data_IF_340542999408
#
_entry.id   IF_340542999408
#
_cell.length_a   1.000
_cell.length_b   1.000
_cell.length_c   1.000
_cell.angle_alpha   90.00
_cell.angle_beta   90.00
_cell.angle_gamma   90.00
#
_symmetry.space_group_name_H-M   'P 1'
#
loop_
_entity.id
_entity.type
_entity.pdbx_description
1 polymer ?
#
# COMPACT_ATOMS: atom_id res chain seq x y z
N UNK A 1 4.01 -9.15 9.06
CA UNK A 1 3.41 -7.89 7.84
C UNK A 1 2.26 -8.39 8.26
N UNK A 2 0.91 -7.35 8.01
CA UNK A 2 -0.26 -7.89 7.77
C UNK A 2 -0.65 -8.03 6.47
N UNK A 3 -1.74 -9.08 6.33
CA UNK A 3 -2.05 -9.70 4.79
C UNK A 3 -2.76 -7.86 4.86
N UNK A 4 -3.18 -7.78 3.53
CA UNK A 4 -3.67 -6.20 2.85
C UNK A 4 -5.38 -6.92 2.46
N UNK A 5 -6.38 -6.56 2.96
CA UNK A 5 -7.56 -7.10 2.45
C UNK A 5 -8.49 -5.73 1.67
N UNK A 6 -8.52 -6.57 0.47
CA UNK A 6 -9.46 -5.60 -0.28
C UNK A 6 -10.94 -5.85 -0.39
N UNK A 7 -11.81 -4.58 -0.75
CA UNK A 7 -12.95 -5.17 -0.52
C UNK A 7 -13.97 -4.15 -1.52
N UNK A 8 -14.79 -4.81 -2.34
CA UNK A 8 -15.62 -3.89 -3.35
C UNK A 8 -17.07 -4.09 -3.10
N UNK A 9 -17.63 -2.86 -3.23
CA UNK A 9 -19.10 -2.90 -3.10
C UNK A 9 -19.56 -1.61 -4.09
N UNK A 10 -20.36 -1.80 -4.83
CA UNK A 10 -21.45 -1.07 -6.00
C UNK A 10 -22.50 0.18 -5.94
N UNK A 11 -22.36 1.07 -6.30
CA UNK A 11 -23.72 2.06 -6.27
C UNK A 11 -24.18 2.39 -7.81
N UNK A 12 -25.49 1.77 -7.80
CA UNK A 12 -26.23 1.89 -9.32
C UNK A 12 -26.64 3.63 -9.13
N UNK A 13 -26.77 4.48 -9.67
CA UNK A 13 -27.88 5.93 -9.57
C UNK A 13 -28.67 6.39 -8.38
N UNK A 14 -27.39 6.01 -7.34
CA UNK A 14 -27.61 6.71 -5.68
C UNK A 14 -28.04 5.03 -4.76
N UNK A 15 -28.29 3.71 -5.98
CA UNK A 15 -28.92 2.66 -5.47
C UNK A 15 -27.37 1.54 -4.69
N UNK A 16 -27.70 1.11 -3.57
CA UNK A 16 -26.38 0.26 -3.36
C UNK A 16 -26.66 -0.61 -4.12
N UNK A 17 -25.86 -1.66 -4.50
CA UNK A 17 -26.08 -2.79 -5.24
C UNK A 17 -25.69 -4.27 -4.34
N UNK A 18 -26.65 -5.06 -4.11
CA UNK A 18 -26.44 -6.09 -3.04
C UNK A 18 -25.18 -7.03 -3.21
N UNK A 19 -24.30 -6.96 -2.15
CA UNK A 19 -23.25 -8.66 -2.32
C UNK A 19 -22.98 -9.32 -3.20
N UNK A 20 -24.32 -10.06 -3.07
CA UNK A 20 -24.38 -11.06 -3.94
C UNK A 20 -24.26 -10.98 -5.39
N UNK A 21 -25.25 -9.82 -5.85
CA UNK A 21 -24.63 -9.29 -7.04
C UNK A 21 -23.09 -9.13 -7.35
N UNK A 22 -22.91 -7.85 -6.86
CA UNK A 22 -20.84 -7.57 -6.60
C UNK A 22 -20.48 -9.29 -6.74
N UNK A 23 -20.50 -9.71 -6.18
CA UNK A 23 -19.95 -10.78 -6.01
C UNK A 23 -19.59 -11.78 -7.12
N UNK A 24 -20.74 -12.05 -7.90
CA UNK A 24 -20.86 -12.45 -9.04
C UNK A 24 -20.87 -11.60 -10.25
N UNK A 25 -20.49 -10.60 -10.18
CA UNK A 25 -20.06 -9.34 -11.44
C UNK A 25 -18.94 -9.54 -11.87
N UNK A 26 -18.76 -9.22 -13.24
CA UNK A 26 -17.86 -9.09 -14.03
C UNK A 26 -16.77 -8.37 -14.02
N UNK A 27 -17.12 -6.89 -13.07
CA UNK A 27 -16.35 -6.26 -12.46
C UNK A 27 -15.43 -6.91 -11.24
N UNK A 28 -16.08 -7.36 -10.09
CA UNK A 28 -15.19 -8.13 -9.72
C UNK A 28 -14.19 -9.08 -9.98
N UNK A 29 -14.83 -10.23 -10.62
CA UNK A 29 -13.69 -10.75 -11.46
C UNK A 29 -12.66 -10.30 -12.28
N UNK A 30 -13.08 -9.74 -12.89
CA UNK A 30 -12.36 -9.00 -13.68
C UNK A 30 -11.12 -7.48 -12.88
N UNK A 31 -11.41 -7.43 -11.94
CA UNK A 31 -10.52 -6.36 -10.84
C UNK A 31 -9.43 -7.39 -10.77
N UNK A 32 -10.02 -8.43 -9.67
CA UNK A 32 -9.39 -9.46 -9.23
C UNK A 32 -8.45 -10.76 -10.35
N UNK A 33 -8.64 -10.69 -11.25
CA UNK A 33 -7.66 -11.57 -12.43
C UNK A 33 -6.59 -10.09 -13.05
N UNK A 34 -6.70 -9.14 -12.68
CA UNK A 34 -5.77 -8.04 -13.19
C UNK A 34 -5.04 -8.34 -12.10
N UNK A 35 -5.26 -8.17 -10.69
CA UNK A 35 -4.77 -8.19 -9.78
C UNK A 35 -3.85 -9.53 -9.25
N UNK A 36 -4.65 -10.91 -10.07
CA UNK A 36 -3.92 -11.58 -10.18
C UNK A 36 -2.57 -12.16 -11.64
N UNK A 37 -3.07 -11.51 -12.10
CA UNK A 37 -2.07 -11.05 -13.24
C UNK A 37 -0.66 -10.60 -13.21
N UNK A 38 -1.46 -9.41 -12.78
CA UNK A 38 0.26 -8.02 -12.05
C UNK A 38 0.87 -8.61 -10.81
N UNK A 39 0.38 -9.84 -10.17
CA UNK A 39 0.50 -9.92 -8.87
C UNK A 39 2.15 -10.13 -8.09
N UNK A 40 3.31 -10.53 -9.53
CA UNK A 40 4.99 -10.04 -9.40
C UNK A 40 5.36 -9.35 -9.49
N UNK A 41 4.93 -7.94 -10.30
CA UNK A 41 4.71 -6.67 -10.97
C UNK A 41 4.49 -5.87 -9.85
N UNK A 42 3.57 -6.03 -9.18
CA UNK A 42 2.75 -5.48 -8.11
C UNK A 42 3.62 -5.84 -6.64
N UNK A 43 4.65 -6.80 -6.52
CA UNK A 43 5.39 -7.04 -5.69
C UNK A 43 4.44 -8.11 -4.18
N UNK A 44 3.40 -8.69 -4.97
CA UNK A 44 2.40 -9.42 -4.47
C UNK A 44 3.04 -11.18 -4.35
N UNK A 45 2.58 -11.86 -3.40
CA UNK A 45 2.76 -13.34 -3.02
C UNK A 45 2.06 -14.02 -3.52
N UNK A 46 0.75 -13.54 -3.06
CA UNK A 46 -0.34 -14.35 -3.34
C UNK A 46 -1.65 -13.52 -3.56
N UNK A 47 -2.60 -13.25 -4.27
CA UNK A 47 -4.12 -12.86 -4.32
C UNK A 47 -4.57 -14.09 -4.49
N UNK A 48 -5.30 -14.12 -2.67
CA UNK A 48 -6.61 -15.41 -2.43
C UNK A 48 -7.49 -14.96 -3.04
N UNK A 49 -8.82 -16.00 -3.56
CA UNK A 49 -9.74 -16.25 -3.77
C UNK A 49 -11.03 -15.20 -3.53
N UNK A 50 -11.78 -14.80 -4.14
CA UNK A 50 -12.71 -14.44 -3.87
C UNK A 50 -13.59 -14.70 -2.50
N UNK A 51 -13.76 -14.37 -1.43
CA UNK A 51 -14.58 -14.53 -0.10
C UNK A 51 -15.38 -13.37 0.58
N UNK A 52 -16.40 -13.94 1.29
CA UNK A 52 -17.31 -13.21 1.72
C UNK A 52 -16.84 -12.83 3.37
N UNK A 53 -16.74 -12.39 4.20
CA UNK A 53 -16.84 -12.38 5.23
C UNK A 53 -17.06 -11.48 6.72
N UNK A 54 -18.14 -11.58 7.29
CA UNK A 54 -18.68 -11.15 8.43
C UNK A 54 -20.64 -10.09 8.19
N UNK A 55 -21.06 -9.39 8.84
CA UNK A 55 -22.03 -8.98 9.02
C UNK A 55 -22.99 -8.40 7.65
N UNK A 56 -22.24 -8.07 6.91
CA UNK A 56 -22.77 -7.58 5.03
C UNK A 56 -22.27 -8.17 4.00
N UNK A 57 -21.50 -9.47 4.39
CA UNK A 57 -21.05 -10.35 2.99
C UNK A 57 -20.29 -9.74 1.51
N UNK A 58 -20.03 -8.81 1.75
CA UNK A 58 -19.14 -7.84 0.80
C UNK A 58 -18.36 -8.82 0.67
N UNK A 59 -18.20 -8.88 -0.65
CA UNK A 59 -16.94 -9.85 -1.18
C UNK A 59 -15.57 -9.16 -1.36
N UNK A 60 -14.37 -9.83 -0.95
CA UNK A 60 -13.34 -9.53 -0.28
C UNK A 60 -12.24 -10.60 -1.02
N UNK A 61 -10.86 -9.81 -1.12
CA UNK A 61 -9.70 -11.12 -1.39
C UNK A 61 -8.73 -10.20 -0.97
N UNK A 62 -7.60 -10.90 -0.41
CA UNK A 62 -6.27 -11.16 0.47
C UNK A 62 -5.39 -10.97 -0.24
N UNK A 63 -4.75 -9.83 -0.28
CA UNK A 63 -3.05 -9.61 -0.72
C UNK A 63 -1.87 -9.76 0.02
N UNK A 64 -1.31 -10.90 0.02
CA UNK A 64 0.05 -11.01 0.46
C UNK A 64 1.27 -10.43 -0.21
N UNK A 65 2.18 -9.43 0.67
CA UNK A 65 2.99 -9.39 -0.38
C UNK A 65 4.19 -10.69 -0.34
N UNK A 66 4.93 -10.00 -1.22
CA UNK A 66 6.35 -11.06 -1.83
C UNK A 66 7.08 -11.05 -0.07
N UNK A 67 7.38 -10.06 0.77
CA UNK A 67 7.87 -10.43 1.81
C UNK A 67 7.70 -9.40 2.62
N UNK A 68 7.70 -10.13 4.37
CA UNK A 68 7.12 -9.24 5.21
C UNK A 68 8.26 -7.61 5.37
N UNK A 69 7.88 -6.54 5.13
CA UNK A 69 8.46 -5.45 5.64
C UNK A 69 9.20 -5.14 7.45
N UNK A 70 10.62 -5.33 7.47
CA UNK A 70 11.20 -5.41 8.81
C UNK A 70 10.77 -4.22 9.44
N UNK A 71 9.99 -4.30 10.33
CA UNK A 71 9.25 -3.11 11.03
C UNK A 71 10.38 -2.75 11.89
N UNK A 72 10.90 -2.10 12.15
CA UNK A 72 11.95 -1.64 12.99
C UNK A 72 12.08 -0.12 13.08
N UNK A 73 11.48 0.25 12.30
CA UNK A 73 11.20 2.20 12.52
C UNK A 73 9.58 2.34 13.05
N UNK A 74 9.38 2.81 13.78
CA UNK A 74 8.45 3.75 14.47
C UNK A 74 7.79 4.62 14.03
N UNK A 75 6.74 5.41 13.61
CA UNK A 75 5.24 4.51 14.18
C UNK A 75 5.00 3.88 12.85
N UNK A 76 4.83 2.32 12.95
CA UNK A 76 4.39 1.56 11.57
C UNK A 76 3.18 1.78 11.36
N UNK A 77 2.48 2.37 10.40
CA UNK A 77 1.23 2.55 10.01
C UNK A 77 1.69 1.43 9.15
N UNK A 78 0.74 0.61 9.33
CA UNK A 78 0.09 -0.51 8.45
C UNK A 78 -1.21 -0.67 7.56
N UNK A 79 -1.06 -0.36 6.58
CA UNK A 79 -2.27 -0.46 5.61
C UNK A 79 -2.87 -1.98 5.61
N UNK A 80 -3.80 -2.09 6.33
CA UNK A 80 -4.95 -3.52 6.55
C UNK A 80 -5.91 -3.58 5.57
N UNK A 81 -6.47 -2.56 4.99
CA UNK A 81 -8.06 -2.72 4.10
C UNK A 81 -8.02 -1.52 3.23
N UNK A 82 -8.26 -1.85 2.14
CA UNK A 82 -8.76 -0.81 0.90
C UNK A 82 -10.15 -1.49 0.31
N UNK A 83 -11.27 -0.11 1.01
CA UNK A 83 -12.40 -0.32 0.12
C UNK A 83 -12.92 0.14 -0.95
N UNK A 84 -13.02 -0.39 -2.11
CA UNK A 84 -13.21 0.61 -3.43
C UNK A 84 -14.83 0.21 -3.45
N UNK A 85 -15.43 1.59 -3.60
CA UNK A 85 -16.57 2.10 -4.31
C UNK A 85 -17.02 1.87 -5.78
N UNK A 86 -17.49 1.04 -6.43
CA UNK A 86 -18.07 1.43 -8.20
C UNK A 86 -18.75 1.87 -8.06
N UNK A 87 -19.10 3.38 -8.45
CA UNK A 87 -20.07 4.32 -8.73
C UNK A 87 -20.52 4.01 -10.53
N UNK A 88 -21.56 3.89 -10.69
CA UNK A 88 -22.33 4.28 -11.85
C UNK A 88 -23.53 5.01 -11.68
N UNK A 89 -23.55 5.83 -12.94
CA UNK A 89 -24.64 6.70 -12.85
C UNK A 89 -24.93 6.63 -14.64
N UNK A 90 -26.15 6.04 -14.53
CA UNK A 90 -26.94 6.28 -15.90
C UNK A 90 -27.87 7.81 -16.09
N UNK A 91 -27.34 8.44 -17.21
CA UNK A 91 -27.76 9.59 -17.85
C UNK A 91 -29.53 9.13 -18.19
N UNK A 92 -30.27 8.35 -17.92
CA UNK A 92 -31.35 7.84 -18.21
C UNK A 92 -32.28 8.05 -17.40
N UNK A 93 -33.36 8.36 -18.01
CA UNK A 93 -34.88 8.88 -17.21
C UNK A 93 -35.73 7.93 -16.80
N UNK A 94 -35.41 6.63 -17.22
CA UNK A 94 -36.13 5.89 -16.40
C UNK A 94 -36.07 5.21 -15.25
N UNK A 95 -37.08 5.31 -14.31
CA UNK A 95 -37.06 5.30 -12.49
C UNK A 95 -36.94 3.96 -12.33
N UNK A 96 -36.74 3.03 -13.38
CA UNK A 96 -36.84 1.44 -12.49
C UNK A 96 -34.66 0.90 -12.11
N UNK A 97 -34.19 0.82 -11.49
CA UNK A 97 -33.03 0.60 -11.08
C UNK A 97 -32.90 -0.50 -12.02
N UNK A 98 -32.49 -1.33 -13.19
CA UNK A 98 -31.96 -2.13 -13.79
C UNK A 98 -30.47 -2.27 -13.71
N UNK A 99 -30.07 -2.95 -12.93
CA UNK A 99 -28.52 -3.47 -12.28
C UNK A 99 -28.35 -3.77 -13.96
N UNK A 100 -27.48 -2.53 -13.90
CA UNK A 100 -26.60 -2.08 -15.20
C UNK A 100 -25.86 -3.41 -15.82
N UNK A 101 -25.87 -3.51 -17.31
CA UNK A 101 -25.25 -4.66 -17.65
C UNK A 101 -23.64 -5.01 -17.01
N UNK A 102 -23.33 -4.02 -16.48
CA UNK A 102 -21.57 -3.90 -15.60
C UNK A 102 -22.04 -5.12 -14.29
N UNK A 103 -22.78 -4.73 -13.93
CA UNK A 103 -22.44 -5.61 -12.65
C UNK A 103 -23.36 -7.01 -12.98
N UNK A 104 -23.52 -7.63 -14.01
CA UNK A 104 -24.10 -8.82 -14.93
C UNK A 104 -22.97 -9.96 -14.75
N UNK A 105 -23.31 -11.20 -15.25
CA UNK A 105 -22.15 -12.13 -14.64
C UNK A 105 -21.27 -11.94 -16.19
N UNK A 106 -22.01 -11.36 -17.37
CA UNK A 106 -21.27 -11.66 -18.64
C UNK A 106 -21.18 -10.26 -19.13
N UNK A 107 -19.71 -9.65 -19.18
CA UNK A 107 -19.22 -8.39 -19.68
C UNK A 107 -19.32 -7.82 -20.96
N UNK A 108 -20.22 -6.94 -21.26
CA UNK A 108 -20.06 -6.89 -23.22
C UNK A 108 -19.03 -6.68 -23.80
N UNK A 109 -18.72 -6.52 -24.64
CA UNK A 109 -17.20 -6.10 -24.95
C UNK A 109 -16.87 -4.77 -25.33
N UNK A 110 -17.68 -3.54 -25.48
CA UNK A 110 -17.42 -2.30 -25.47
C UNK A 110 -17.15 -2.02 -24.00
N UNK A 111 -17.81 -2.53 -23.23
CA UNK A 111 -17.43 -2.07 -21.36
C UNK A 111 -16.51 -2.93 -20.92
N UNK A 112 -15.42 -3.88 -21.49
CA UNK A 112 -14.53 -4.61 -21.38
C UNK A 112 -13.64 -3.66 -21.32
N UNK A 113 -13.37 -3.28 -22.43
CA UNK A 113 -12.15 -1.86 -22.78
C UNK A 113 -12.42 -0.72 -21.78
N UNK A 114 -13.17 -0.46 -21.36
CA UNK A 114 -13.37 1.11 -20.23
C UNK A 114 -13.15 0.53 -19.16
N UNK A 115 -13.19 -1.12 -18.81
CA UNK A 115 -13.22 -1.75 -17.29
C UNK A 115 -11.20 -1.88 -17.52
N UNK A 116 -10.86 -2.37 -18.65
CA UNK A 116 -9.31 -2.65 -18.52
C UNK A 116 -8.53 -1.46 -18.53
N UNK A 117 -9.10 0.27 -19.38
CA UNK A 117 -8.14 1.46 -19.07
C UNK A 117 -8.47 1.93 -17.90
N UNK A 118 -9.75 1.32 -16.98
CA UNK A 118 -10.63 1.93 -15.89
C UNK A 118 -9.16 1.27 -14.61
N UNK A 119 -9.12 -0.13 -14.50
CA UNK A 119 -8.45 -1.09 -13.54
C UNK A 119 -7.30 -0.51 -14.16
N UNK A 120 -6.27 -0.35 -14.99
CA UNK A 120 -5.05 -0.41 -15.39
C UNK A 120 -4.81 1.22 -14.64
N UNK A 121 -5.52 2.37 -14.74
CA UNK A 121 -5.41 3.83 -14.29
C UNK A 121 -5.80 3.39 -12.50
N UNK A 122 -7.03 2.60 -12.41
CA UNK A 122 -7.07 2.35 -10.78
C UNK A 122 -5.43 2.15 -10.01
N UNK A 123 -4.47 1.07 -10.57
CA UNK A 123 -3.77 0.06 -10.48
C UNK A 123 -2.19 1.09 -10.24
N UNK A 124 -2.02 1.72 -11.60
CA UNK A 124 -0.80 2.77 -11.77
C UNK A 124 -1.37 4.08 -11.09
N UNK A 125 -2.38 4.40 -10.83
CA UNK A 125 -2.35 5.84 -10.11
C UNK A 125 -2.93 5.57 -8.67
N UNK A 126 -3.23 4.80 -8.31
CA UNK A 126 -4.10 4.59 -6.64
C UNK A 126 -3.52 3.25 -5.90
N UNK A 127 -2.83 2.68 -6.71
CA UNK A 127 -2.06 1.66 -5.72
C UNK A 127 -0.40 2.03 -6.11
N UNK A 128 -0.24 1.73 -7.08
CA UNK A 128 1.45 1.91 -7.49
C UNK A 128 2.06 3.72 -7.25
N UNK A 129 1.31 4.35 -7.88
CA UNK A 129 1.73 5.33 -7.25
C UNK A 129 1.91 6.16 -6.19
N UNK A 130 0.29 6.49 -5.51
CA UNK A 130 0.12 6.27 -3.88
C UNK A 130 0.44 5.67 -3.11
N UNK A 131 0.59 4.24 -3.17
CA UNK A 131 1.42 3.49 -2.15
C UNK A 131 2.27 2.50 -2.93
N UNK A 132 3.50 3.63 -3.29
CA UNK A 132 4.66 2.37 -4.12
C UNK A 132 5.76 1.96 -3.18
N UNK A 133 5.52 2.06 -1.79
CA UNK A 133 6.18 1.19 -0.87
C UNK A 133 5.52 -0.16 -0.26
N UNK A 134 4.20 -0.31 -0.82
CA UNK A 134 3.19 -1.88 -0.55
C UNK A 134 3.23 -2.05 -2.08
N UNK A 135 3.00 -1.23 -2.77
CA UNK A 135 2.55 -2.01 -3.98
C UNK A 135 4.11 -1.69 -5.65
N UNK A 136 4.23 -2.28 -5.90
CA UNK A 136 5.49 -1.96 -7.38
C UNK A 136 6.83 -2.55 -6.76
N UNK A 137 7.63 -2.61 -7.84
CA UNK A 137 9.14 -2.72 -7.70
C UNK A 137 9.68 -1.73 -6.40
N UNK A 138 9.20 -0.60 -6.35
CA UNK A 138 10.10 -0.15 -5.44
C UNK A 138 10.42 -0.87 -4.41
N UNK A 139 9.01 -0.79 -3.45
CA UNK A 139 9.41 -2.21 -2.63
C UNK A 139 10.68 -2.79 -2.32
N UNK A 140 10.48 -3.65 -3.21
CA UNK A 140 11.53 -4.66 -3.36
C UNK A 140 12.44 -4.21 -3.96
N UNK A 141 12.99 -2.95 -4.82
CA UNK A 141 14.35 -2.07 -4.65
C UNK A 141 14.88 -1.48 -3.30
N UNK A 142 13.69 -0.93 -2.45
CA UNK A 142 14.46 -0.56 -1.35
C UNK A 142 14.39 -1.77 -0.10
N UNK A 143 13.87 -2.74 -0.45
CA UNK A 143 13.70 -4.00 0.69
C UNK A 143 15.59 -4.25 0.45
N UNK A 144 16.24 -4.53 -0.97
CA UNK A 144 17.20 -5.07 -1.39
C UNK A 144 18.60 -3.76 -0.94
N UNK A 145 18.26 -2.74 -0.55
CA UNK A 145 19.09 -1.79 -0.11
C UNK A 145 19.08 -1.40 1.20
N UNK A 146 17.96 -1.93 2.05
CA UNK A 146 17.80 -1.52 3.47
C UNK A 146 18.79 -3.09 4.36
N UNK A 147 18.74 -4.03 3.42
CA UNK A 147 20.10 -4.74 3.97
C UNK A 147 21.26 -4.26 4.06
N UNK A 148 21.67 -3.51 3.07
CA UNK A 148 23.07 -2.53 3.22
C UNK A 148 22.97 -1.39 4.30
N UNK A 149 21.79 -0.79 4.33
CA UNK A 149 22.28 0.18 5.10
C UNK A 149 22.60 0.83 6.67
N UNK A 150 21.70 -1.00 7.14
CA UNK A 150 22.40 -1.35 8.30
C UNK A 150 23.64 -1.64 8.97
N UNK A 151 24.76 -2.33 7.70
CA UNK A 151 25.98 -2.20 7.54
C UNK A 151 26.71 -1.24 7.49
N UNK A 152 25.59 -0.29 6.58
CA UNK A 152 26.44 1.67 6.25
C UNK A 152 26.70 2.17 7.11
N UNK A 153 25.56 2.29 8.35
CA UNK A 153 25.29 3.02 9.71
C UNK A 153 26.20 2.46 10.50
N UNK A 154 26.83 0.97 11.15
CA UNK A 154 27.41 1.01 11.81
C UNK A 154 28.93 0.88 11.09
N UNK A 155 29.26 0.92 10.11
CA UNK A 155 31.04 1.27 9.15
C UNK A 155 30.88 2.88 9.58
N UNK A 156 30.06 3.90 9.29
CA UNK A 156 30.14 5.15 9.62
C UNK A 156 30.06 5.56 10.63
N UNK A 157 29.65 4.53 11.79
CA UNK A 157 29.32 4.79 13.70
C UNK A 157 31.26 4.63 13.90
N UNK A 158 31.42 3.29 13.65
CA UNK A 158 32.69 2.93 13.83
C UNK A 158 34.17 4.00 13.37
N UNK A 159 33.89 4.07 12.14
CA UNK A 159 34.74 5.66 11.59
C UNK A 159 34.81 6.94 12.39
N UNK A 160 33.66 6.87 12.89
CA UNK A 160 33.49 8.52 13.63
C UNK A 160 34.36 8.31 15.11
N UNK A 161 33.79 6.56 16.19
CA UNK A 161 33.93 6.57 16.78
C UNK A 161 35.56 6.22 16.77
N UNK A 162 36.25 5.72 16.23
CA UNK A 162 38.11 5.55 15.62
C UNK A 162 38.73 6.43 15.18
N UNK A 163 38.30 7.79 15.04
CA UNK A 163 38.72 8.94 14.54
C UNK A 163 39.80 9.82 15.73
N UNK A 164 40.72 10.00 15.16
CA UNK A 164 42.16 10.52 16.15
C UNK A 164 41.73 12.14 16.22
N UNK A 165 41.01 12.13 15.31
CA UNK A 165 40.38 13.92 15.26
C UNK A 165 39.26 14.37 16.39
N UNK A 166 39.32 15.43 16.78
CA UNK A 166 38.05 15.58 18.00
C UNK A 166 37.22 16.89 17.20
N UNK A 167 37.90 17.29 16.54
CA UNK A 167 36.88 18.25 15.44
C UNK A 167 36.17 17.52 14.83
N UNK A 168 36.99 16.66 14.10
CA UNK A 168 35.70 15.62 13.27
C UNK A 168 34.83 14.80 13.98
N UNK A 169 35.10 14.40 15.03
CA UNK A 169 34.25 13.59 15.85
C UNK A 169 33.43 14.42 16.61
N UNK A 170 33.41 15.63 16.96
CA UNK A 170 32.58 16.57 17.68
C UNK A 170 31.65 16.88 16.63
N UNK A 171 32.34 17.71 15.20
CA UNK A 171 31.10 17.79 14.34
C UNK A 171 30.71 16.81 13.60
N UNK A 172 30.56 15.30 13.57
CA UNK A 172 29.73 14.11 12.68
C UNK A 172 28.85 14.06 14.16
N UNK A 173 28.74 14.14 15.30
CA UNK A 173 28.00 14.14 16.31
C UNK A 173 26.92 14.80 16.57
N UNK A 174 27.35 16.11 15.84
CA UNK A 174 26.05 17.60 15.75
C UNK A 174 25.79 17.19 14.52
N UNK A 175 25.89 16.42 13.87
CA UNK A 175 25.17 16.02 12.35
C UNK A 175 24.31 15.15 12.57
N UNK A 176 24.82 14.16 13.82
CA UNK A 176 24.11 12.72 14.22
C UNK A 176 22.84 13.49 15.26
N UNK A 177 23.25 14.21 16.03
CA UNK A 177 22.32 15.20 16.62
C UNK A 177 21.11 15.63 16.23
N UNK A 178 21.63 16.62 14.83
CA UNK A 178 20.44 17.30 14.26
C UNK A 178 19.86 16.05 13.28
N UNK A 179 20.50 15.08 12.95
CA UNK A 179 19.36 13.82 12.04
C UNK A 179 18.03 13.32 13.42
N UNK A 180 19.01 12.99 14.73
CA UNK A 180 18.06 12.59 15.57
C UNK A 180 17.18 13.54 15.94
N UNK A 181 17.45 14.49 16.25
CA UNK A 181 15.81 15.75 16.39
C UNK A 181 15.36 16.01 15.21
N UNK A 182 15.67 16.26 13.93
CA UNK A 182 14.77 15.92 12.95
C UNK A 182 13.90 14.88 13.09
N UNK A 183 14.26 14.03 13.16
CA UNK A 183 13.69 12.60 12.55
C UNK A 183 12.33 12.87 14.17
N UNK A 184 13.12 12.95 14.85
CA UNK A 184 12.07 12.88 16.19
C UNK A 184 10.92 13.74 15.56
N UNK A 185 11.22 15.25 15.68
CA UNK A 185 9.75 16.01 15.11
C UNK A 185 9.06 15.50 14.28
N UNK A 186 9.53 14.80 12.68
CA UNK A 186 8.81 14.49 11.62
C UNK A 186 8.28 12.93 12.32
N UNK A 187 8.43 12.33 13.18
CA UNK A 187 8.20 11.27 14.06
C UNK A 187 6.75 11.73 14.58
N UNK A 188 7.03 12.66 15.46
CA UNK A 188 5.37 13.50 16.48
C UNK A 188 4.64 13.81 15.33
N UNK A 189 5.09 14.94 14.07
CA UNK A 189 4.40 15.58 13.22
C UNK A 189 3.56 14.16 12.93
N UNK A 190 4.16 13.59 12.48
CA UNK A 190 3.54 12.68 11.60
C UNK A 190 2.23 11.63 12.60
N UNK A 191 2.75 11.01 13.59
CA UNK A 191 1.94 10.72 14.51
C UNK A 191 1.11 11.89 15.49
N UNK A 192 1.14 12.60 14.87
CA UNK A 192 0.03 14.06 14.95
C UNK A 192 -1.32 13.95 14.53
N UNK A 193 -0.43 14.00 12.77
CA UNK A 193 -1.69 13.82 12.01
C UNK A 193 -2.24 12.65 11.03
N UNK A 194 -1.60 11.74 11.90
CA UNK A 194 -2.43 10.63 11.88
C UNK A 194 -3.82 10.51 13.44
N UNK A 195 -3.10 11.35 14.52
CA UNK A 195 -4.40 10.68 15.11
C UNK A 195 -5.57 11.98 14.82
N UNK A 196 -5.04 12.81 13.99
CA UNK A 196 -5.93 13.68 13.72
C UNK A 196 -6.87 13.07 12.83
N UNK A 197 -6.08 12.44 11.68
CA UNK A 197 -7.06 12.13 10.50
C UNK A 197 -8.36 10.51 11.13
N UNK A 198 -7.64 10.01 12.33
CA UNK A 198 -8.38 9.00 12.70
C UNK A 198 -9.65 9.26 14.00
N UNK A 199 -9.39 10.26 13.98
CA UNK A 199 -10.24 10.39 15.25
C UNK A 199 -9.92 9.71 16.75
N UNK A 200 -8.50 8.88 16.47
CA UNK A 200 -8.14 8.40 17.46
C UNK A 200 -8.01 8.98 18.51
N UNK A 201 -8.74 8.89 19.87
CA UNK A 201 -8.19 9.54 21.49
C UNK A 201 -6.93 8.60 21.32
N UNK A 202 -5.88 8.85 20.97
CA UNK A 202 -4.98 8.10 21.31
C UNK A 202 -4.57 8.66 22.64
N UNK A 203 -4.69 7.88 23.55
CA UNK A 203 -4.39 7.71 25.27
C UNK A 203 -2.94 7.74 25.11
N UNK A 204 -2.59 9.16 25.52
CA UNK A 204 -1.23 9.26 26.25
C UNK A 204 -0.78 8.89 26.72
N UNK A 205 -1.63 7.51 27.38
CA UNK A 205 -1.26 6.59 28.20
C UNK A 205 0.14 5.19 27.39
N UNK A 206 0.07 5.32 25.78
CA UNK A 206 0.48 4.28 25.14
C UNK A 206 1.82 4.78 24.10
N UNK A 207 1.85 6.11 24.44
CA UNK A 207 2.79 6.78 24.36
C UNK A 207 3.86 7.19 25.16
N UNK A 208 3.82 6.62 26.45
CA UNK A 208 4.30 7.15 27.73
C UNK A 208 4.76 5.78 28.16
N UNK A 209 4.71 4.47 27.44
CA UNK A 209 5.16 2.96 27.44
C UNK A 209 6.16 2.39 26.88
N UNK A 210 6.30 3.39 25.37
CA UNK A 210 7.45 3.44 24.72
C UNK A 210 8.61 4.30 25.63
N UNK A 211 9.47 3.75 26.24
CA UNK A 211 10.48 4.51 26.91
C UNK A 211 11.40 5.74 25.75
N UNK A 212 11.20 6.60 26.24
CA UNK A 212 11.13 7.85 25.26
C UNK A 212 12.86 7.84 24.40
N UNK A 213 13.46 7.07 25.42
CA UNK A 213 14.53 6.99 24.70
C UNK A 213 15.22 5.53 25.02
N UNK A 214 15.25 4.63 24.43
CA UNK A 214 15.93 3.24 24.53
C UNK A 214 16.93 4.11 23.38
N UNK A 215 18.17 4.17 23.76
CA UNK A 215 19.20 5.19 23.32
C UNK A 215 19.39 4.41 22.09
N UNK A 216 18.85 5.23 20.81
CA UNK A 216 18.46 5.00 19.63
C UNK A 216 20.08 5.14 19.19
N UNK A 217 20.87 3.59 18.61
CA UNK A 217 21.97 3.59 18.26
C UNK A 217 22.24 4.70 17.34
N UNK A 218 23.70 5.57 17.17
CA UNK A 218 23.59 6.54 16.13
C UNK A 218 23.67 5.58 14.68
N UNK A 219 24.45 4.44 14.79
CA UNK A 219 23.87 3.71 13.29
C UNK A 219 22.20 3.69 13.04
N UNK A 220 21.54 2.90 13.94
CA UNK A 220 19.62 3.17 13.66
C UNK A 220 19.57 4.91 13.19
N UNK A 221 19.64 5.69 14.20
CA UNK A 221 20.22 6.96 13.46
C UNK A 221 20.26 7.87 12.08
N UNK A 222 21.88 6.76 11.29
CA UNK A 222 22.20 6.84 9.81
C UNK A 222 21.52 6.43 9.50
N UNK A 223 20.81 4.69 9.56
CA UNK A 223 20.58 3.83 9.04
C UNK A 223 19.08 4.23 8.23
N UNK A 224 18.32 5.04 9.39
CA UNK A 224 17.21 5.81 9.21
C UNK A 224 16.77 7.07 8.15
N UNK A 225 18.08 7.61 8.14
CA UNK A 225 18.19 8.70 7.80
C UNK A 225 18.78 8.71 5.85
N UNK A 226 19.64 7.34 5.69
CA UNK A 226 20.00 6.69 4.70
C UNK A 226 18.44 6.60 4.02
N UNK A 227 17.47 5.59 4.61
CA UNK A 227 16.45 5.09 4.12
C UNK A 227 15.58 6.45 3.89
N UNK A 228 15.21 7.13 4.50
CA UNK A 228 14.68 8.47 3.89
C UNK A 228 15.67 9.38 2.31
N UNK A 229 16.76 9.18 2.63
CA UNK A 229 17.29 9.75 1.40
C UNK A 229 17.01 9.56 -0.08
N UNK A 230 17.22 7.94 0.28
CA UNK A 230 16.77 6.52 -0.58
C UNK A 230 15.51 7.27 -1.08
N UNK A 231 14.53 6.65 -0.11
CA UNK A 231 13.01 7.23 -0.70
C UNK A 231 13.10 8.38 -1.08
N UNK A 232 13.68 9.34 -1.15
CA UNK A 232 13.72 10.83 -1.70
C UNK A 232 14.04 10.86 -3.01
N UNK A 233 15.46 10.14 -2.88
CA UNK A 233 16.66 9.74 -4.41
C UNK A 233 15.49 8.87 -5.91
N UNK A 234 14.79 8.49 -4.99
CA UNK A 234 14.24 7.00 -6.48
C UNK A 234 13.23 7.06 -6.87
N UNK A 235 13.49 7.62 -8.12
CA UNK A 235 11.75 7.80 -8.48
C UNK A 235 11.03 6.22 -9.39
N UNK A 236 10.15 6.29 -8.68
CA UNK A 236 9.24 5.09 -9.51
C UNK A 236 9.29 4.85 -10.36
N UNK A 237 9.78 3.52 -11.12
CA UNK A 237 9.69 3.32 -12.87
C UNK A 237 8.14 3.45 -13.07
N UNK A 238 8.02 3.49 -14.17
CA UNK A 238 5.91 3.43 -15.00
C UNK A 238 6.17 2.03 -14.47
N UNK A 239 5.35 1.90 -13.70
CA UNK A 239 3.70 0.42 -13.73
C UNK A 239 3.59 0.40 -15.37
N UNK A 240 3.94 -0.96 -15.87
CA UNK A 240 3.30 -1.44 -16.86
C UNK A 240 2.46 -2.48 -17.03
N UNK A 241 0.94 -2.30 -16.92
CA UNK A 241 -0.04 -3.05 -16.37
C UNK A 241 0.73 -4.50 -17.74
N UNK A 242 0.15 -5.53 -17.34
CA UNK A 242 0.33 -6.46 -18.23
C UNK A 242 -1.47 -6.71 -18.76
N UNK A 243 -1.72 -6.53 -19.90
CA UNK A 243 -3.10 -6.86 -20.35
C UNK A 243 -3.91 -8.04 -20.15
N UNK A 244 -5.37 -8.16 -19.45
CA UNK A 244 -5.54 -9.35 -19.26
C UNK A 244 -5.47 -10.08 -21.14
N UNK A 245 -5.05 -11.12 -20.85
CA UNK A 245 -5.40 -11.80 -22.08
C UNK A 245 -6.56 -13.14 -21.75
N UNK A 246 -7.39 -12.28 -22.14
CA UNK A 246 -9.23 -13.43 -22.35
C UNK A 246 -8.43 -14.58 -22.83
N UNK A 247 -7.94 -15.86 -22.11
CA UNK A 247 -7.95 -17.02 -23.21
C UNK A 247 -9.54 -17.74 -23.19
N UNK A 248 -9.58 -17.87 -25.01
CA UNK A 248 -11.13 -18.65 -25.32
C UNK A 248 -11.26 -19.66 -23.97
N UNK A 249 -10.98 -20.13 -22.92
CA UNK A 249 -11.19 -20.84 -22.06
C UNK A 249 -12.34 -20.70 -20.72
N UNK A 250 -12.53 -18.73 -20.74
CA UNK A 250 -13.10 -18.46 -20.23
C UNK A 250 -14.50 -18.30 -20.47
N UNK A 251 -15.23 -18.61 -21.42
CA UNK A 251 -16.65 -19.19 -21.92
C UNK A 251 -17.14 -20.32 -21.63
N UNK A 252 -16.39 -21.25 -21.04
CA UNK A 252 -16.85 -22.46 -20.73
C UNK A 252 -17.03 -22.83 -19.20
N UNK A 253 -17.43 -22.03 -18.59
CA UNK A 253 -17.85 -22.46 -17.37
C UNK A 253 -19.33 -21.81 -16.78
N UNK A 254 -20.26 -22.87 -17.61
CA UNK A 254 -21.83 -22.11 -17.01
C UNK A 254 -21.99 -22.12 -15.50
#
# INVERSE_FOLDING_TARGET
MADLVVSLSGVVDGVAVPADVVRSSAILRHLHAYMRQNADQLGLNTVSDVYADGPHDIPKFTLTPSRPLQADASPPVTLLSIHLVYVWEQQSTSRSPSFAPLFSSQLLLPISSILDDAVEKLLCTQFVRRYPLIFGSWRMRLELELDLLLPLGNALSNVIRRSRDADFRSACNRIIEGIRSKNNVRHTASSAALGACFSLEVSTAILSTLDPIAHVSDCMTISNSLRHVYRASVFPSRFKVTPIVLSSDYMDIC
#
